data_IF_424398200186
#
_entry.id   IF_424398200186
#
_cell.length_a   1.000
_cell.length_b   1.000
_cell.length_c   1.000
_cell.angle_alpha   90.00
_cell.angle_beta   90.00
_cell.angle_gamma   90.00
#
_symmetry.space_group_name_H-M   'P 1'
#
loop_
_entity.id
_entity.type
_entity.pdbx_description
1 polymer ?
#
# COMPACT_ATOMS: atom_id res chain seq x y z
N UNK A 1 -8.63 14.39 -2.57
CA UNK A 1 -9.85 13.41 -1.65
C UNK A 1 -9.81 13.70 -0.25
N UNK A 2 -10.19 13.95 0.93
CA UNK A 2 -9.66 14.13 2.12
C UNK A 2 -10.01 11.90 2.64
N UNK A 3 -8.96 11.98 2.84
CA UNK A 3 -9.03 10.67 3.64
C UNK A 3 -9.97 10.67 4.84
N UNK A 4 -10.85 9.84 4.67
CA UNK A 4 -11.12 9.57 6.26
C UNK A 4 -10.55 9.50 7.39
N UNK A 5 -10.92 10.23 8.71
CA UNK A 5 -10.37 10.23 9.74
C UNK A 5 -10.39 8.98 10.29
N UNK A 6 -10.22 7.57 10.04
CA UNK A 6 -9.93 6.48 10.05
C UNK A 6 -10.09 6.60 11.74
N UNK A 7 -10.96 6.02 12.86
CA UNK A 7 -10.84 6.19 14.11
C UNK A 7 -10.37 4.34 14.31
N UNK A 8 -9.05 4.15 14.40
CA UNK A 8 -8.21 3.30 15.00
C UNK A 8 -8.56 2.60 15.76
N UNK A 9 -8.67 3.44 16.94
CA UNK A 9 -9.29 2.61 18.22
C UNK A 9 -10.16 2.14 18.59
N UNK A 10 -11.03 2.29 17.70
CA UNK A 10 -12.39 1.52 17.52
C UNK A 10 -12.57 -0.08 16.67
N UNK A 11 -12.79 -1.47 17.06
CA UNK A 11 -11.83 -1.98 16.43
C UNK A 11 -13.27 -1.99 15.65
N UNK A 12 -14.93 -1.89 16.02
CA UNK A 12 -15.51 -2.16 15.37
C UNK A 12 -15.49 -1.57 13.53
N UNK A 13 -14.90 -0.36 13.95
CA UNK A 13 -14.45 0.35 12.53
C UNK A 13 -13.12 0.12 11.81
N UNK A 14 -12.25 -0.29 12.81
CA UNK A 14 -11.13 -1.51 11.72
C UNK A 14 -11.54 -2.62 11.36
N UNK A 15 -12.26 -3.39 11.83
CA UNK A 15 -12.72 -4.62 10.64
C UNK A 15 -13.57 -4.34 9.67
N UNK A 16 -14.29 -2.87 10.02
CA UNK A 16 -15.49 -2.21 8.27
C UNK A 16 -14.44 -1.95 7.55
N UNK A 17 -13.58 -1.38 7.53
CA UNK A 17 -12.42 -0.53 7.05
C UNK A 17 -11.61 -1.96 6.02
N UNK A 18 -11.33 -3.22 6.83
CA UNK A 18 -10.83 -4.08 6.38
C UNK A 18 -11.64 -4.87 5.88
N UNK A 19 -12.48 -4.96 6.20
CA UNK A 19 -13.48 -6.24 5.50
C UNK A 19 -13.64 -5.23 4.31
N UNK A 20 -14.47 -4.16 3.78
CA UNK A 20 -14.81 -3.05 2.98
C UNK A 20 -13.68 -3.19 1.61
N UNK A 21 -12.25 -3.23 1.77
CA UNK A 21 -10.94 -3.37 1.55
C UNK A 21 -10.97 -4.81 1.06
N UNK A 22 -10.89 -5.71 1.81
CA UNK A 22 -11.23 -6.99 1.01
C UNK A 22 -12.15 -7.52 0.01
N UNK A 23 -13.01 -6.85 0.24
CA UNK A 23 -14.24 -6.77 -0.99
C UNK A 23 -13.48 -6.11 -2.03
N UNK A 24 -13.21 -5.09 -2.25
CA UNK A 24 -13.07 -4.42 -2.78
C UNK A 24 -11.91 -5.04 -3.74
N UNK A 25 -10.21 -5.56 -3.17
CA UNK A 25 -9.29 -6.15 -3.17
C UNK A 25 -9.84 -7.44 -4.35
N UNK A 26 -11.08 -8.57 -4.03
CA UNK A 26 -11.71 -9.25 -4.36
C UNK A 26 -12.32 -9.37 -5.48
N UNK A 27 -13.16 -8.32 -5.55
CA UNK A 27 -13.51 -7.49 -7.04
C UNK A 27 -12.82 -6.93 -7.82
N UNK A 28 -11.18 -6.71 -7.85
CA UNK A 28 -10.85 -6.55 -8.55
C UNK A 28 -11.47 -7.62 -10.02
N UNK A 29 -11.28 -6.64 -10.76
CA UNK A 29 -11.35 -7.85 -12.42
C UNK A 29 -10.21 -8.19 -12.62
N UNK A 30 -8.78 -7.67 -12.19
CA UNK A 30 -7.76 -7.86 -13.06
C UNK A 30 -6.83 -8.98 -11.73
N UNK A 31 -7.52 -9.27 -11.11
CA UNK A 31 -6.93 -10.46 -9.78
C UNK A 31 -7.52 -11.35 -10.36
N UNK A 32 -6.39 -12.39 -10.78
CA UNK A 32 -6.05 -13.63 -10.89
C UNK A 32 -5.88 -14.63 -9.80
N UNK A 33 -6.48 -15.42 -8.47
CA UNK A 33 -6.24 -16.04 -7.61
C UNK A 33 -5.05 -15.18 -7.39
N UNK A 34 -3.61 -15.33 -7.18
CA UNK A 34 -3.12 -14.44 -5.72
C UNK A 34 -2.25 -13.49 -6.83
N UNK A 35 -2.54 -13.26 -7.96
CA UNK A 35 -1.72 -12.81 -8.97
C UNK A 35 -2.82 -11.09 -9.53
N UNK A 36 -2.09 -10.52 -9.74
CA UNK A 36 -2.57 -9.24 -9.83
C UNK A 36 -2.10 -9.10 -11.77
N UNK A 37 -3.01 -8.93 -12.50
CA UNK A 37 -2.56 -8.61 -13.93
C UNK A 37 -2.54 -7.08 -14.65
N UNK A 38 -1.61 -6.69 -14.90
CA UNK A 38 -1.74 -4.88 -14.67
C UNK A 38 -1.51 -5.12 -16.96
N UNK A 39 -2.28 -4.07 -17.48
CA UNK A 39 -2.09 -3.75 -18.11
C UNK A 39 -0.69 -3.49 -19.35
N UNK A 40 -0.70 -3.91 -20.75
CA UNK A 40 0.72 -3.13 -20.89
C UNK A 40 1.14 -1.97 -21.60
N UNK A 41 0.33 -1.34 -21.03
CA UNK A 41 0.51 0.29 -21.30
C UNK A 41 0.44 0.96 -19.74
N UNK A 42 1.13 1.83 -19.91
CA UNK A 42 0.77 2.68 -18.29
C UNK A 42 2.58 2.34 -17.92
N UNK A 43 2.61 3.15 -16.45
CA UNK A 43 4.30 3.54 -16.06
C UNK A 43 3.20 2.30 -14.18
N UNK A 44 4.26 1.81 -13.76
CA UNK A 44 4.53 0.52 -13.09
C UNK A 44 5.81 0.82 -11.88
N UNK A 45 5.56 2.05 -10.67
CA UNK A 45 6.37 2.60 -9.86
C UNK A 45 6.11 0.95 -8.97
N UNK A 46 7.84 0.60 -8.48
CA UNK A 46 7.69 -0.49 -7.21
C UNK A 46 8.64 0.28 -6.30
N UNK A 47 8.03 0.59 -5.07
CA UNK A 47 8.80 0.76 -3.67
C UNK A 47 9.83 -0.16 -3.66
N UNK A 48 10.87 0.44 -2.74
CA UNK A 48 11.23 -0.62 -1.82
C UNK A 48 10.83 -0.29 -0.50
N UNK A 49 11.34 -1.02 0.92
CA UNK A 49 10.76 -1.42 2.25
C UNK A 49 10.00 -0.12 2.16
N UNK A 50 8.61 -0.15 3.28
CA UNK A 50 8.53 1.74 3.49
C UNK A 50 8.59 1.51 5.40
N UNK A 51 8.31 0.17 5.36
CA UNK A 51 8.46 0.42 7.05
C UNK A 51 7.53 1.16 7.94
N UNK A 52 6.28 1.47 7.69
CA UNK A 52 4.87 2.07 8.16
C UNK A 52 5.94 4.04 7.74
N UNK A 53 6.57 4.57 7.05
CA UNK A 53 7.38 5.80 6.99
C UNK A 53 6.52 6.34 6.33
N UNK A 54 5.41 7.26 6.73
CA UNK A 54 4.53 8.17 5.92
C UNK A 54 5.26 8.92 5.11
N UNK A 55 6.25 9.32 4.86
CA UNK A 55 6.82 10.31 4.20
C UNK A 55 7.71 9.79 3.15
N UNK A 56 7.82 8.68 2.91
CA UNK A 56 8.08 8.07 2.03
C UNK A 56 7.09 7.43 1.32
N UNK A 57 6.34 6.87 2.00
CA UNK A 57 4.72 6.75 1.28
C UNK A 57 4.39 7.85 0.56
N UNK A 58 4.34 8.86 1.08
CA UNK A 58 3.83 10.12 0.50
C UNK A 58 4.66 10.54 -1.17
N UNK A 59 5.93 10.42 -0.87
CA UNK A 59 6.47 10.57 -1.92
C UNK A 59 6.53 9.59 -3.18
N UNK A 60 6.25 8.30 -2.63
CA UNK A 60 6.08 6.84 -3.49
C UNK A 60 4.59 7.49 -4.36
N UNK A 61 3.54 7.68 -3.73
CA UNK A 61 2.53 8.25 -4.25
C UNK A 61 2.14 9.29 -5.31
N UNK A 62 3.02 10.64 -4.60
CA UNK A 62 3.01 11.48 -5.57
C UNK A 62 3.72 10.80 -6.71
N UNK A 63 4.91 10.43 -6.61
CA UNK A 63 5.55 9.46 -7.93
C UNK A 63 4.94 8.98 -8.99
N UNK A 64 3.85 8.10 -8.16
CA UNK A 64 2.72 6.91 -8.90
C UNK A 64 1.92 8.07 -9.33
N UNK A 65 1.54 9.14 -9.67
CA UNK A 65 0.50 9.81 -10.78
C UNK A 65 -0.67 9.00 -10.79
N UNK A 66 -0.99 8.26 -9.74
CA UNK A 66 -2.15 7.75 -9.77
C UNK A 66 -3.55 8.07 -10.17
N UNK A 67 -3.52 9.66 -10.66
CA UNK A 67 -4.90 10.10 -11.35
C UNK A 67 -4.93 10.33 -12.66
N UNK A 68 -3.76 8.80 -13.60
CA UNK A 68 -3.42 8.31 -14.73
C UNK A 68 -4.07 7.12 -14.33
N UNK A 69 -5.05 6.39 -14.74
CA UNK A 69 -5.57 5.14 -14.44
C UNK A 69 -4.82 4.02 -15.02
N UNK A 70 -4.10 4.17 -16.11
CA UNK A 70 -2.65 3.16 -16.86
C UNK A 70 -1.54 3.12 -15.44
N UNK A 71 -1.62 4.12 -14.57
CA UNK A 71 -0.14 4.05 -13.64
C UNK A 71 -0.69 3.34 -12.61
N UNK A 72 0.19 2.40 -12.42
CA UNK A 72 0.10 1.51 -10.90
C UNK A 72 1.21 1.67 -9.91
N UNK A 73 0.78 1.46 -8.59
CA UNK A 73 1.92 1.35 -7.90
C UNK A 73 2.24 -0.10 -7.19
N UNK A 74 3.37 -0.84 -6.73
CA UNK A 74 3.39 -2.04 -6.44
C UNK A 74 3.90 -1.29 -4.56
N UNK A 75 3.37 -1.40 -3.92
CA UNK A 75 3.88 -1.12 -2.12
C UNK A 75 4.72 -2.22 -1.99
N UNK A 76 5.96 -1.86 -1.06
CA UNK A 76 6.96 -3.29 -0.77
C UNK A 76 6.75 -2.92 0.68
N UNK A 77 7.03 -4.00 1.70
CA UNK A 77 6.91 -3.99 2.98
C UNK A 77 6.31 -2.65 3.70
N UNK A 78 5.21 -2.29 3.38
CA UNK A 78 4.44 -1.18 3.80
C UNK A 78 4.23 -1.02 5.35
N UNK A 79 4.14 -2.24 5.67
CA UNK A 79 4.00 -2.40 7.30
C UNK A 79 4.95 -3.39 7.78
N UNK A 80 5.77 -2.98 8.71
CA UNK A 80 6.97 -3.98 9.08
C UNK A 80 7.07 -3.59 10.66
N UNK A 81 7.20 -4.90 11.56
CA UNK A 81 7.33 -5.31 12.62
C UNK A 81 8.32 -4.88 13.49
N UNK A 82 8.73 -3.57 13.45
CA UNK A 82 10.26 -3.31 13.99
C UNK A 82 10.43 -3.69 15.36
N UNK A 83 9.98 -4.48 16.33
CA UNK A 83 10.67 -4.31 18.06
C UNK A 83 10.85 -5.83 17.78
N UNK A 84 12.03 -6.66 17.37
CA UNK A 84 12.39 -7.88 17.39
C UNK A 84 14.50 -6.98 17.68
N UNK A 85 14.24 -6.65 19.17
CA UNK A 85 15.77 -6.48 19.81
C UNK A 85 16.77 -7.01 18.85
N UNK A 86 17.21 -7.53 17.91
CA UNK A 86 18.54 -8.50 17.18
C UNK A 86 18.53 -8.20 16.01
N UNK A 87 17.60 -7.60 15.26
CA UNK A 87 17.98 -7.24 13.66
C UNK A 87 17.23 -5.90 13.57
N UNK A 88 18.21 -4.43 13.11
CA UNK A 88 17.56 -3.29 12.93
C UNK A 88 17.75 -3.37 11.20
N UNK A 89 16.42 -3.81 10.33
CA UNK A 89 16.22 -3.70 9.71
C UNK A 89 16.19 -1.86 8.97
N UNK A 90 16.90 -1.30 8.45
CA UNK A 90 17.06 0.10 8.22
C UNK A 90 17.05 0.38 6.46
N UNK A 91 16.32 -1.04 5.70
CA UNK A 91 16.24 -0.84 4.07
C UNK A 91 15.32 0.83 4.14
N UNK A 92 13.94 1.19 4.52
CA UNK A 92 13.70 1.72 4.18
C UNK A 92 14.78 3.53 4.25
N UNK A 93 15.62 3.53 5.16
CA UNK A 93 16.63 4.60 4.99
C UNK A 93 16.81 4.95 3.13
N UNK A 94 16.70 3.93 2.77
CA UNK A 94 17.42 4.35 0.91
C UNK A 94 16.67 4.51 0.21
N UNK A 95 15.27 4.66 0.82
CA UNK A 95 13.96 5.57 -0.11
C UNK A 95 14.25 7.17 0.11
#
# INVERSE_FOLDING_TARGET
MSIPAINVTNSASVCEILQSATELLLAQKDRVGCTHHLPSTGKILVSGDLHDNPNNFARVIHLAELDNPENHVVLQELIHSGQTFIEIDLSYKML
#
